data_IF_711458872784
#
_entry.id   IF_711458872784
#
_cell.length_a   1.000
_cell.length_b   1.000
_cell.length_c   1.000
_cell.angle_alpha   90.00
_cell.angle_beta   90.00
_cell.angle_gamma   90.00
#
_symmetry.space_group_name_H-M   'P 1'
#
loop_
_entity.id
_entity.type
_entity.pdbx_description
1 polymer ?
#
# COMPACT_ATOMS: atom_id res chain seq x y z
N UNK A 1 15.84 -15.91 -2.19
CA UNK A 1 14.28 -16.11 -1.43
C UNK A 1 12.98 -15.71 -1.90
N UNK A 2 11.80 -16.59 -2.41
CA UNK A 2 10.87 -16.11 -3.03
C UNK A 2 9.71 -17.21 -2.39
N UNK A 3 9.76 -16.44 -1.43
CA UNK A 3 7.68 -17.42 -1.05
C UNK A 3 6.91 -17.38 -0.92
N UNK A 4 6.00 -17.99 -1.60
CA UNK A 4 4.84 -17.66 -2.64
C UNK A 4 3.55 -17.95 -1.92
N UNK A 5 4.11 -18.57 -0.43
CA UNK A 5 2.51 -18.00 0.36
C UNK A 5 2.50 -16.71 0.96
N UNK A 6 3.55 -16.13 0.99
CA UNK A 6 2.93 -14.88 1.71
C UNK A 6 2.15 -13.76 1.07
N UNK A 7 1.25 -13.72 1.11
CA UNK A 7 0.06 -12.78 0.28
C UNK A 7 -0.25 -11.75 0.74
N UNK A 8 -0.31 -10.51 0.14
CA UNK A 8 -0.29 -9.28 0.74
C UNK A 8 -1.99 -9.24 0.61
N UNK A 9 -3.09 -8.70 1.80
CA UNK A 9 -3.85 -8.82 2.59
C UNK A 9 -4.78 -7.23 2.62
N UNK A 10 -3.64 -6.22 2.78
CA UNK A 10 -4.49 -5.14 3.36
C UNK A 10 -3.38 -4.23 3.58
N UNK A 11 -3.54 -2.99 3.57
CA UNK A 11 -3.09 -1.77 4.19
C UNK A 11 -4.07 -1.18 5.76
N UNK A 12 -3.09 -1.04 6.51
CA UNK A 12 -3.62 0.01 7.77
C UNK A 12 -2.83 1.24 7.63
N UNK A 13 -3.69 2.39 7.27
CA UNK A 13 -2.97 3.82 7.19
C UNK A 13 -3.07 4.08 8.40
N UNK A 14 -1.51 5.15 8.41
CA UNK A 14 -1.53 6.18 9.19
C UNK A 14 -1.58 7.56 8.31
N UNK A 15 -2.46 7.99 8.40
CA UNK A 15 -3.07 9.68 7.34
C UNK A 15 -2.09 10.87 8.52
N UNK A 16 -1.11 10.53 9.45
CA UNK A 16 -0.35 11.58 9.94
C UNK A 16 1.03 11.49 9.64
N UNK A 17 1.66 9.74 9.42
CA UNK A 17 2.56 9.25 9.04
C UNK A 17 2.68 8.68 7.83
N UNK A 18 2.49 8.13 6.77
CA UNK A 18 2.15 7.67 5.43
C UNK A 18 3.26 6.32 5.64
N UNK A 19 4.39 6.83 5.63
CA UNK A 19 5.65 5.58 6.04
C UNK A 19 5.62 4.55 7.32
N UNK A 20 4.55 4.94 8.41
CA UNK A 20 4.36 4.48 9.80
C UNK A 20 2.96 3.71 9.30
N UNK A 21 2.14 3.25 8.68
CA UNK A 21 1.12 2.82 7.76
C UNK A 21 1.95 1.36 7.67
N UNK A 22 1.01 0.55 7.85
CA UNK A 22 1.49 -1.26 7.90
C UNK A 22 0.78 -1.86 6.46
N UNK A 23 1.87 -2.62 6.05
CA UNK A 23 1.36 -3.32 4.89
C UNK A 23 1.11 -4.62 5.65
N UNK A 24 -0.12 -5.40 5.24
CA UNK A 24 -0.59 -6.67 6.28
C UNK A 24 0.08 -8.17 5.55
N UNK A 25 0.63 -8.59 5.66
CA UNK A 25 1.16 -10.07 4.51
C UNK A 25 0.73 -11.47 5.60
N UNK A 26 -0.29 -12.15 4.89
CA UNK A 26 -0.79 -13.62 5.39
C UNK A 26 0.55 -14.21 4.68
N UNK A 27 1.29 -15.23 5.82
CA UNK A 27 1.51 -16.57 5.20
C UNK A 27 0.56 -17.34 5.27
N UNK A 28 0.41 -17.97 4.38
CA UNK A 28 -0.78 -18.47 3.77
C UNK A 28 -0.29 -19.96 3.69
N UNK A 29 0.20 -20.82 4.34
CA UNK A 29 0.33 -22.34 4.44
C UNK A 29 -0.15 -23.00 5.21
N UNK A 30 -0.07 -24.41 5.32
CA UNK A 30 -0.75 -25.63 6.21
C UNK A 30 -0.50 -25.29 6.99
N UNK A 31 1.03 -25.23 7.61
CA UNK A 31 1.75 -25.32 8.93
C UNK A 31 1.90 -23.97 9.53
N UNK A 32 1.39 -22.62 8.60
CA UNK A 32 1.77 -20.99 9.63
C UNK A 32 0.63 -20.20 8.60
N UNK A 33 -0.64 -19.79 9.50
CA UNK A 33 -0.94 -18.54 9.00
C UNK A 33 -1.17 -17.34 9.58
N UNK A 34 0.54 -17.33 10.12
CA UNK A 34 0.62 -15.87 10.79
C UNK A 34 0.55 -14.58 9.81
N UNK A 35 -0.36 -13.62 10.50
CA UNK A 35 -0.25 -12.56 10.08
C UNK A 35 1.13 -11.34 10.10
N UNK A 36 2.10 -10.70 9.61
CA UNK A 36 2.91 -10.28 9.42
C UNK A 36 2.02 -8.52 8.84
N UNK A 37 2.43 -7.81 9.98
CA UNK A 37 2.41 -5.96 9.79
C UNK A 37 3.98 -5.28 9.57
N UNK A 38 4.11 -5.44 8.28
CA UNK A 38 5.05 -4.15 7.93
C UNK A 38 5.15 -2.71 7.79
N UNK A 39 6.00 -2.11 7.89
CA UNK A 39 5.96 -0.43 8.42
C UNK A 39 5.96 -0.08 6.66
N UNK A 40 5.45 0.69 6.11
CA UNK A 40 5.25 0.85 4.36
C UNK A 40 6.75 1.63 3.86
N UNK A 41 7.24 2.43 5.22
CA UNK A 41 8.30 2.86 4.98
C UNK A 41 9.43 2.50 4.34
N UNK A 42 9.27 1.01 4.50
CA UNK A 42 10.54 -0.04 4.77
C UNK A 42 10.36 -0.27 2.81
N UNK A 43 9.36 -0.04 1.96
CA UNK A 43 8.99 -0.18 0.52
C UNK A 43 8.83 0.80 -0.11
N UNK A 44 9.76 2.14 0.34
CA UNK A 44 9.78 3.02 -0.60
C UNK A 44 10.70 3.27 -1.66
N UNK A 45 11.96 2.15 -1.21
CA UNK A 45 12.54 1.96 -2.66
C UNK A 45 11.87 1.31 -4.01
N UNK A 46 11.23 0.57 -3.68
CA UNK A 46 9.26 0.21 -4.45
C UNK A 46 9.18 1.41 -5.25
N UNK A 47 9.05 2.18 -4.89
CA UNK A 47 8.16 3.54 -5.62
C UNK A 47 9.27 4.46 -6.40
N UNK A 48 8.27 4.74 -7.71
CA UNK A 48 9.22 4.82 -8.75
C UNK A 48 8.72 6.16 -9.14
N UNK A 49 7.44 7.06 -8.65
CA UNK A 49 6.95 8.31 -9.39
C UNK A 49 7.48 9.10 -8.02
N UNK A 50 6.67 10.49 -8.26
CA UNK A 50 7.11 11.50 -7.62
C UNK A 50 6.18 11.56 -6.56
N UNK A 51 7.14 11.94 -5.16
CA UNK A 51 6.72 11.98 -3.67
C UNK A 51 6.38 13.55 -3.79
N UNK A 52 4.77 13.19 -3.69
CA UNK A 52 4.07 14.83 -3.40
C UNK A 52 3.71 14.61 -1.84
N UNK A 53 4.10 16.16 -1.27
CA UNK A 53 3.87 16.09 0.16
C UNK A 53 3.10 16.91 0.40
N UNK A 54 1.82 17.06 -0.15
CA UNK A 54 -0.05 17.42 -0.20
C UNK A 54 -0.78 16.80 -0.26
N UNK A 55 -1.45 17.04 0.83
CA UNK A 55 -2.67 16.40 1.07
C UNK A 55 -3.50 17.08 0.56
N UNK A 56 -4.41 15.80 -0.37
CA UNK A 56 -5.65 16.28 -1.35
C UNK A 56 -7.17 16.03 -0.77
N UNK A 57 -7.03 15.46 0.65
CA UNK A 57 -8.15 15.28 1.27
C UNK A 57 -9.09 16.41 1.31
N UNK A 58 -10.94 15.63 1.04
CA UNK A 58 -11.95 16.66 1.11
C UNK A 58 -11.63 17.55 0.22
N UNK A 59 -10.19 17.60 -1.19
CA UNK A 59 -10.83 18.10 -1.92
C UNK A 59 -11.69 18.03 -2.83
N UNK A 60 -12.44 19.11 -3.80
CA UNK A 60 -13.03 18.48 -5.29
C UNK A 60 -12.53 17.18 -5.89
N UNK A 61 -11.37 17.39 -6.17
CA UNK A 61 -10.55 16.46 -6.85
C UNK A 61 -10.52 14.97 -6.36
N UNK A 62 -10.68 14.79 -4.80
CA UNK A 62 -10.28 14.07 -4.11
C UNK A 62 -11.46 12.72 -4.68
N UNK A 63 -11.51 11.81 -5.25
CA UNK A 63 -12.02 10.57 -5.37
C UNK A 63 -11.72 9.74 -4.10
N UNK A 64 -11.29 9.69 -3.45
CA UNK A 64 -11.74 8.91 -1.75
C UNK A 64 -11.29 7.42 -1.82
N UNK A 65 -9.84 7.04 -3.28
CA UNK A 65 -9.41 5.96 -3.69
C UNK A 65 -9.01 5.62 -2.68
N UNK A 66 -8.10 5.95 -1.49
CA UNK A 66 -7.04 5.27 -0.45
C UNK A 66 -8.14 5.16 0.82
N UNK A 67 -9.31 5.06 1.02
CA UNK A 67 -10.47 4.76 1.36
C UNK A 67 -11.00 3.40 1.31
N UNK A 68 -11.29 3.15 -0.43
CA UNK A 68 -11.38 2.55 -0.78
C UNK A 68 -10.88 0.43 -0.72
N UNK A 69 -10.86 -0.12 -0.07
CA UNK A 69 -10.14 -1.25 0.35
C UNK A 69 -10.33 -2.65 -1.07
N UNK A 70 -11.72 -2.28 -1.74
CA UNK A 70 -11.83 -3.75 -3.14
C UNK A 70 -10.96 -3.34 -4.15
N UNK A 71 -10.64 -1.81 -4.38
CA UNK A 71 -9.87 -1.18 -5.41
C UNK A 71 -8.20 -0.56 -4.99
N UNK A 72 -7.33 -1.47 -6.12
CA UNK A 72 -6.15 -1.14 -6.13
C UNK A 72 -5.41 0.24 -6.87
N UNK A 73 -6.82 0.22 -7.28
CA UNK A 73 -6.46 1.31 -8.58
C UNK A 73 -5.71 2.30 -8.57
N UNK A 74 -4.73 3.01 -9.30
CA UNK A 74 -3.41 4.36 -8.56
C UNK A 74 -4.64 5.50 -8.94
N UNK A 75 -4.31 6.31 -7.75
CA UNK A 75 -4.90 7.61 -7.45
C UNK A 75 -4.74 8.56 -8.34
N UNK A 76 -5.59 8.78 -9.51
CA UNK A 76 -5.44 10.22 -10.24
C UNK A 76 -4.87 11.33 -10.00
N UNK A 77 -4.82 11.62 -8.68
CA UNK A 77 -4.68 13.13 -8.41
C UNK A 77 -2.81 13.04 -7.42
N UNK A 78 -2.58 14.45 -7.60
CA UNK A 78 -1.07 14.68 -6.91
C UNK A 78 -0.96 14.41 -5.36
N UNK A 79 -1.44 13.32 -5.11
CA UNK A 79 -1.54 13.71 -3.38
C UNK A 79 -0.54 12.75 -2.73
N UNK A 80 -0.33 13.29 -1.80
CA UNK A 80 0.65 12.44 -0.56
C UNK A 80 -0.03 11.03 -0.46
N UNK A 81 -1.02 10.68 -0.42
CA UNK A 81 -1.30 9.23 -0.35
C UNK A 81 -1.40 8.44 -1.47
N UNK A 82 -1.02 9.12 -2.81
CA UNK A 82 -1.01 8.18 -3.93
C UNK A 82 0.29 7.34 -4.20
N UNK A 83 1.39 7.13 -3.66
CA UNK A 83 2.65 6.78 -3.98
C UNK A 83 2.26 5.28 -2.84
N UNK A 84 1.17 4.99 -1.92
CA UNK A 84 1.02 4.02 -1.21
C UNK A 84 0.21 3.00 -2.24
N UNK A 85 -0.22 3.79 -3.02
CA UNK A 85 -1.52 3.14 -4.22
C UNK A 85 0.05 2.02 -5.38
N UNK A 86 0.41 3.09 -5.40
CA UNK A 86 1.92 2.34 -6.11
C UNK A 86 2.56 1.46 -5.73
N UNK A 87 2.79 1.77 -4.80
CA UNK A 87 3.84 0.61 -4.09
C UNK A 87 2.83 -0.82 -3.84
N UNK A 88 1.81 -0.77 -3.46
CA UNK A 88 0.41 -1.80 -3.50
C UNK A 88 0.45 -2.64 -4.70
N UNK A 89 0.27 -1.42 -5.95
CA UNK A 89 0.37 -2.43 -7.13
C UNK A 89 1.54 -2.87 -7.49
N UNK A 90 2.49 -2.11 -7.19
CA UNK A 90 3.84 -3.13 -7.73
C UNK A 90 3.82 -4.56 -6.86
N UNK A 91 3.85 -4.57 -5.11
CA UNK A 91 3.69 -5.60 -4.28
C UNK A 91 2.51 -6.79 -5.06
N UNK A 92 1.77 -6.34 -5.37
CA UNK A 92 0.89 -7.49 -6.05
C UNK A 92 1.32 -7.70 -7.91
N UNK A 93 1.61 -6.47 -8.64
CA UNK A 93 2.24 -7.07 -10.06
C UNK A 93 3.14 -8.02 -10.07
N UNK A 94 4.36 -7.69 -9.07
CA UNK A 94 5.36 -8.88 -9.07
C UNK A 94 5.38 -9.55 -8.68
N UNK A 95 3.88 -10.83 -8.41
CA UNK A 95 3.71 -11.94 -7.90
C UNK A 95 3.34 -12.95 -8.65
N UNK A 96 3.51 -12.75 -10.28
CA UNK A 96 3.37 -13.19 -11.92
C UNK A 96 5.03 -13.58 -11.99
#
# INVERSE_FOLDING_TARGET
>A
MSDRSLIYKGYIADFEKLEEGLFLFLHDNEECYTTMAVKVGLFFDLYRGDRFTTRMHNSAECGGYCLNRESIALCPVKCECAFVRDIITTINTRRR
#
